data_IF_218740936925
#
_entry.id   IF_218740936925
#
_cell.length_a   1.000
_cell.length_b   1.000
_cell.length_c   1.000
_cell.angle_alpha   90.00
_cell.angle_beta   90.00
_cell.angle_gamma   90.00
#
_symmetry.space_group_name_H-M   'P 1'
#
loop_
_entity.id
_entity.type
_entity.pdbx_description
1 polymer ?
#
# COMPACT_ATOMS: atom_id res chain seq x y z
N UNK A 1 21.61 34.43 72.65
CA UNK A 1 20.67 33.87 72.21
C UNK A 1 21.26 32.48 71.83
N UNK A 2 20.09 31.43 72.44
CA UNK A 2 19.90 30.56 72.57
C UNK A 2 20.67 28.86 71.86
N UNK A 3 21.39 28.69 71.85
CA UNK A 3 22.13 27.48 71.14
C UNK A 3 21.00 26.21 70.26
N UNK A 4 20.45 25.84 71.22
CA UNK A 4 18.76 25.31 71.64
C UNK A 4 17.62 25.75 70.57
N UNK A 5 17.69 27.04 70.18
CA UNK A 5 17.24 27.34 68.59
C UNK A 5 17.26 27.50 67.46
N UNK A 6 18.35 27.65 67.45
CA UNK A 6 19.39 27.68 66.25
C UNK A 6 19.26 25.56 65.66
N UNK A 7 19.57 25.00 66.63
CA UNK A 7 19.71 23.53 66.23
C UNK A 7 18.04 23.36 65.78
N UNK A 8 17.23 24.28 66.51
CA UNK A 8 15.65 23.49 65.95
C UNK A 8 14.90 24.04 64.61
N UNK A 9 16.09 25.41 64.08
CA UNK A 9 15.33 26.35 62.89
C UNK A 9 16.36 25.54 62.25
N UNK A 10 17.82 24.46 62.59
CA UNK A 10 18.34 24.39 61.24
C UNK A 10 17.68 22.73 61.06
N UNK A 11 17.26 22.20 61.75
CA UNK A 11 16.16 20.69 61.49
C UNK A 11 15.24 21.20 60.88
N UNK A 12 14.34 22.36 60.99
CA UNK A 12 13.05 22.68 60.27
C UNK A 12 13.41 22.85 58.65
N UNK A 13 14.25 23.73 58.74
CA UNK A 13 14.88 23.79 57.30
C UNK A 13 15.77 22.64 56.59
N UNK A 14 16.32 21.80 57.36
CA UNK A 14 16.67 20.60 56.79
C UNK A 14 15.50 19.30 56.67
N UNK A 15 14.16 19.70 57.09
CA UNK A 15 13.25 18.63 56.67
C UNK A 15 12.33 19.57 55.65
N UNK A 16 12.25 20.59 55.59
CA UNK A 16 11.47 21.43 54.16
C UNK A 16 12.28 20.86 53.02
N UNK A 17 13.44 20.91 53.35
CA UNK A 17 14.59 20.69 51.85
C UNK A 17 14.28 18.96 51.58
N UNK A 18 14.11 18.65 52.42
CA UNK A 18 14.03 17.08 51.91
C UNK A 18 12.58 16.64 51.08
N UNK A 19 11.74 17.51 52.24
CA UNK A 19 10.34 17.51 51.29
C UNK A 19 10.29 17.45 50.17
N UNK A 20 10.65 19.00 49.86
CA UNK A 20 11.03 19.64 48.23
C UNK A 20 11.75 17.96 47.12
N UNK A 21 12.91 17.83 47.79
CA UNK A 21 13.69 16.86 47.37
C UNK A 21 12.55 15.32 47.29
N UNK A 22 11.93 15.12 47.62
CA UNK A 22 10.88 14.02 47.44
C UNK A 22 10.01 14.37 46.23
N UNK A 23 9.35 15.71 46.46
CA UNK A 23 8.31 16.60 45.13
C UNK A 23 9.06 16.53 44.06
N UNK A 24 10.22 16.87 44.19
CA UNK A 24 11.15 17.09 42.53
C UNK A 24 11.46 15.89 42.20
N UNK A 25 11.68 14.85 43.20
CA UNK A 25 12.27 13.35 42.35
C UNK A 25 10.67 13.13 41.67
N UNK A 26 9.52 12.92 42.67
CA UNK A 26 8.41 12.00 42.00
C UNK A 26 7.98 12.73 40.90
N UNK A 27 7.86 13.89 40.91
CA UNK A 27 7.51 15.09 39.24
C UNK A 27 8.20 14.49 38.47
N UNK A 28 9.84 14.32 38.45
CA UNK A 28 10.64 13.89 37.28
C UNK A 28 10.36 12.49 37.00
N UNK A 29 10.09 11.90 38.14
CA UNK A 29 9.64 10.23 37.30
C UNK A 29 8.44 10.07 37.01
N UNK A 30 7.46 11.09 37.06
CA UNK A 30 6.09 11.28 36.16
C UNK A 30 6.34 11.90 34.61
N UNK A 31 7.16 12.74 34.95
CA UNK A 31 7.69 13.32 33.65
C UNK A 31 8.22 11.99 32.76
N UNK A 32 9.37 11.58 33.22
CA UNK A 32 9.38 10.13 32.47
C UNK A 32 8.87 9.19 32.11
N UNK A 33 7.89 8.66 33.02
CA UNK A 33 6.72 7.96 32.60
C UNK A 33 5.53 8.54 31.18
N UNK A 34 5.51 9.88 31.64
CA UNK A 34 4.97 10.47 30.67
C UNK A 34 5.37 10.50 29.41
N UNK A 35 6.87 10.86 29.58
CA UNK A 35 7.68 10.55 28.17
C UNK A 35 7.65 8.88 27.53
N UNK A 36 7.96 8.03 27.99
CA UNK A 36 7.88 6.69 28.02
C UNK A 36 6.09 6.33 27.23
N UNK A 37 5.48 7.22 27.55
CA UNK A 37 3.60 6.90 27.15
C UNK A 37 3.55 7.25 26.01
N UNK A 38 4.53 8.78 25.77
CA UNK A 38 3.96 9.57 24.60
C UNK A 38 4.99 8.98 23.75
N UNK A 39 6.17 7.87 23.53
CA UNK A 39 6.83 7.47 22.76
C UNK A 39 6.20 6.10 22.56
N UNK A 40 6.22 5.54 23.01
CA UNK A 40 5.34 4.30 22.78
C UNK A 40 3.47 4.27 22.28
N UNK A 41 3.07 5.53 22.02
CA UNK A 41 2.26 5.75 21.17
C UNK A 41 2.71 6.03 19.53
N UNK A 42 2.91 4.98 18.97
CA UNK A 42 2.91 4.92 18.14
C UNK A 42 1.31 6.04 17.01
N UNK A 43 1.31 7.06 16.43
CA UNK A 43 0.43 7.55 15.99
C UNK A 43 0.05 7.08 14.33
N UNK A 44 -0.61 6.00 14.57
CA UNK A 44 -1.20 5.31 13.12
C UNK A 44 -2.18 6.65 12.63
N UNK A 45 -1.32 7.81 12.03
CA UNK A 45 -1.98 8.93 11.53
C UNK A 45 -3.51 7.99 10.16
N UNK A 46 -4.25 8.17 10.59
CA UNK A 46 -5.19 7.24 9.61
C UNK A 46 -6.02 8.75 8.60
N UNK A 47 -5.29 8.63 7.56
CA UNK A 47 -5.56 9.82 6.38
C UNK A 47 -7.09 9.06 5.96
N UNK A 48 -8.17 9.96 5.95
CA UNK A 48 -9.43 9.80 5.40
C UNK A 48 -9.58 10.27 4.12
N UNK A 49 -9.27 9.05 2.66
CA UNK A 49 -10.19 10.41 1.56
C UNK A 49 -11.28 9.91 0.97
N UNK A 50 -11.81 11.02 1.26
CA UNK A 50 -13.47 11.13 0.22
C UNK A 50 -12.84 10.86 -1.16
N UNK A 51 -12.94 9.89 -2.35
CA UNK A 51 -13.11 10.67 -3.35
C UNK A 51 -13.85 11.08 -4.37
N UNK A 52 -14.09 11.56 -5.25
CA UNK A 52 -14.88 12.48 -5.92
C UNK A 52 -16.15 11.91 -6.30
N UNK A 53 -16.24 10.57 -6.77
CA UNK A 53 -17.10 9.62 -7.45
C UNK A 53 -18.09 9.19 -6.26
N UNK A 54 -19.18 9.38 -6.84
CA UNK A 54 -20.70 9.20 -5.91
C UNK A 54 -20.77 7.69 -4.94
N UNK A 55 -19.88 6.20 -5.86
CA UNK A 55 -20.06 4.53 -5.26
C UNK A 55 -19.04 4.94 -4.20
N UNK A 56 -18.31 5.75 -4.58
CA UNK A 56 -16.76 5.34 -3.41
C UNK A 56 -17.06 5.82 -2.02
N UNK A 57 -18.00 7.70 -2.02
CA UNK A 57 -17.92 8.13 -1.13
C UNK A 57 -18.66 7.35 -0.32
N UNK A 58 -19.80 6.25 -0.37
CA UNK A 58 -20.36 5.66 0.37
C UNK A 58 -19.42 4.07 1.35
N UNK A 59 -18.19 4.20 1.20
CA UNK A 59 -17.37 3.50 1.80
C UNK A 59 -16.14 4.38 2.23
N UNK A 60 -15.80 4.82 3.39
CA UNK A 60 -14.45 5.36 3.25
C UNK A 60 -13.58 5.17 3.67
N UNK A 61 -12.19 5.01 2.87
CA UNK A 61 -11.44 4.27 2.78
C UNK A 61 -10.38 4.73 3.68
N UNK A 62 -9.52 4.35 4.58
CA UNK A 62 -8.50 4.76 5.01
C UNK A 62 -6.75 3.75 4.60
N UNK A 63 -6.06 5.00 5.23
CA UNK A 63 -4.74 4.68 4.88
C UNK A 63 -3.97 5.23 6.08
N UNK A 64 -2.63 4.37 6.37
CA UNK A 64 -2.19 4.12 7.38
C UNK A 64 -0.71 3.76 7.54
N UNK A 65 0.08 4.03 8.30
CA UNK A 65 1.90 4.01 7.26
C UNK A 65 1.98 2.46 7.30
N UNK A 66 0.76 1.09 7.96
CA UNK A 66 1.62 -0.06 7.80
C UNK A 66 0.61 -0.60 7.36
N UNK A 67 -0.97 -0.16 6.42
CA UNK A 67 -1.71 -0.67 6.03
C UNK A 67 -2.80 0.12 5.45
N UNK A 68 -3.85 0.03 4.88
CA UNK A 68 -4.92 0.10 3.98
C UNK A 68 -6.08 -0.33 4.16
N UNK A 69 -7.69 0.05 4.08
CA UNK A 69 -8.97 -0.51 3.86
C UNK A 69 -8.38 -1.22 2.67
N UNK A 70 -9.35 -2.68 2.31
CA UNK A 70 -9.35 -3.22 1.29
C UNK A 70 -10.19 -2.22 -0.13
N UNK A 71 -10.58 -1.47 0.18
CA UNK A 71 -11.25 -0.55 -1.00
C UNK A 71 -9.99 0.07 -1.42
N UNK A 72 -9.47 0.24 -0.69
CA UNK A 72 -7.95 1.21 -1.60
C UNK A 72 -7.14 0.70 -2.30
N UNK A 73 -7.30 -0.81 -1.51
CA UNK A 73 -6.42 -2.40 -2.35
C UNK A 73 -6.92 -2.59 -3.80
N UNK A 74 -8.29 -2.68 -3.66
CA UNK A 74 -9.24 -2.86 -4.70
C UNK A 74 -9.09 -1.59 -5.66
N UNK A 75 -9.20 -0.37 -5.85
CA UNK A 75 -9.07 0.44 -6.23
C UNK A 75 -7.60 0.72 -7.16
N UNK A 76 -6.35 0.92 -5.98
CA UNK A 76 -5.24 0.71 -6.81
C UNK A 76 -5.26 -0.75 -7.72
N UNK A 77 -5.47 -1.67 -7.77
CA UNK A 77 -5.77 -2.91 -8.34
C UNK A 77 -5.94 -2.84 -9.53
N UNK A 78 -7.63 -1.91 -9.70
CA UNK A 78 -8.30 -1.55 -10.86
C UNK A 78 -7.64 -0.62 -11.73
N UNK A 79 -7.13 0.46 -10.69
CA UNK A 79 -5.76 1.30 -11.59
C UNK A 79 -4.22 0.62 -12.37
N UNK A 80 -3.73 -0.42 -11.61
CA UNK A 80 -2.71 -1.05 -12.20
C UNK A 80 -3.26 -2.08 -13.40
N UNK A 81 -4.45 -2.63 -12.72
CA UNK A 81 -5.19 -3.53 -14.78
C UNK A 81 -5.34 -2.63 -15.68
N UNK A 82 -5.47 -1.61 -15.78
CA UNK A 82 -6.51 -0.56 -16.24
C UNK A 82 -4.82 -0.20 -17.47
N UNK A 83 -4.18 0.28 -16.26
CA UNK A 83 -2.66 0.73 -17.28
C UNK A 83 -1.46 -0.19 -17.80
N UNK A 84 -1.88 -1.67 -17.07
CA UNK A 84 -1.22 -2.58 -17.84
C UNK A 84 -1.82 -3.54 -19.13
N UNK A 85 -2.81 -3.92 -18.64
CA UNK A 85 -3.89 -4.57 -20.01
C UNK A 85 -4.63 -3.91 -20.46
N UNK A 86 -4.93 -2.39 -20.73
CA UNK A 86 -5.32 -2.11 -21.48
C UNK A 86 -4.77 -0.93 -22.08
N UNK A 87 -4.97 -0.98 -23.56
CA UNK A 87 -4.74 0.28 -24.57
C UNK A 87 -4.10 0.08 -25.76
N UNK A 88 -3.46 0.31 -26.72
CA UNK A 88 -2.56 0.08 -27.79
C UNK A 88 -1.37 0.54 -27.87
N UNK A 89 -0.50 0.67 -28.88
CA UNK A 89 1.12 0.66 -29.50
C UNK A 89 1.28 2.30 -29.13
N UNK A 90 0.36 2.99 -29.35
CA UNK A 90 0.54 4.44 -29.03
C UNK A 90 0.31 4.91 -27.68
N UNK A 91 -0.50 4.35 -26.76
CA UNK A 91 -0.59 4.61 -25.41
C UNK A 91 0.36 4.10 -24.49
N UNK A 92 0.52 2.89 -24.93
CA UNK A 92 1.26 1.66 -23.59
C UNK A 92 2.87 2.13 -23.29
N UNK A 93 3.42 3.17 -24.12
CA UNK A 93 4.56 3.94 -23.18
C UNK A 93 4.32 4.87 -21.81
N UNK A 94 3.25 5.69 -22.57
CA UNK A 94 2.74 6.38 -21.14
C UNK A 94 1.97 5.83 -19.71
N UNK A 95 0.92 4.40 -20.36
CA UNK A 95 0.77 3.72 -19.41
C UNK A 95 1.67 2.87 -18.75
N UNK A 96 2.92 2.26 -19.27
CA UNK A 96 4.39 2.14 -18.57
C UNK A 96 4.73 3.15 -17.76
N UNK A 97 5.08 4.06 -18.46
CA UNK A 97 6.09 5.34 -17.02
C UNK A 97 5.11 5.68 -16.02
N UNK A 98 3.61 5.23 -16.10
CA UNK A 98 2.75 6.02 -14.92
C UNK A 98 2.43 4.93 -14.27
N UNK A 99 2.48 3.48 -14.37
CA UNK A 99 2.40 2.65 -14.08
C UNK A 99 3.69 2.12 -13.22
N UNK A 100 5.14 2.30 -12.85
CA UNK A 100 6.42 2.65 -12.92
C UNK A 100 6.48 3.37 -11.52
N UNK A 101 5.08 4.36 -11.52
CA UNK A 101 5.53 5.44 -10.40
C UNK A 101 4.42 4.26 -9.06
N UNK A 102 3.75 3.56 -9.36
CA UNK A 102 3.14 2.64 -8.19
C UNK A 102 4.03 0.99 -7.82
N UNK A 103 4.66 0.62 -8.89
CA UNK A 103 5.75 -0.40 -8.81
C UNK A 103 6.47 -0.55 -7.77
N UNK A 104 7.24 -1.40 -6.84
CA UNK A 104 7.71 -1.02 -5.74
C UNK A 104 9.12 -1.36 -6.62
N UNK A 105 10.43 -0.41 -6.13
CA UNK A 105 12.16 0.04 -6.55
C UNK A 105 12.53 -1.31 -6.87
N UNK A 106 12.36 -2.77 -6.26
CA UNK A 106 13.03 -4.20 -6.61
C UNK A 106 12.63 -4.74 -7.60
N UNK A 107 11.28 -4.76 -8.18
CA UNK A 107 10.83 -4.83 -9.18
C UNK A 107 10.22 -4.00 -10.67
N UNK A 108 11.24 -3.25 -10.19
CA UNK A 108 10.84 -1.92 -11.19
C UNK A 108 11.39 -2.45 -12.72
N UNK A 109 12.80 -2.99 -12.44
CA UNK A 109 13.34 -2.51 -13.78
C UNK A 109 12.85 -4.05 -14.30
N UNK A 110 12.79 -5.41 -13.89
CA UNK A 110 12.05 -6.30 -14.55
C UNK A 110 10.86 -6.38 -15.49
N UNK A 111 9.76 -5.74 -14.60
CA UNK A 111 8.64 -5.39 -14.81
C UNK A 111 8.96 -4.04 -15.92
N UNK A 112 9.34 -3.71 -15.79
CA UNK A 112 9.47 -2.33 -17.35
C UNK A 112 10.02 -2.78 -18.39
N UNK A 113 11.31 -3.96 -17.88
CA UNK A 113 11.38 -4.18 -19.31
C UNK A 113 10.68 -5.55 -19.81
N UNK A 114 9.34 -5.99 -19.56
CA UNK A 114 8.65 -6.85 -19.87
C UNK A 114 7.56 -5.87 -20.78
N UNK A 115 7.23 -5.57 -20.08
CA UNK A 115 6.18 -4.58 -20.24
C UNK A 115 6.99 -3.68 -21.47
N UNK A 116 7.91 -3.31 -21.80
CA UNK A 116 8.47 -2.20 -22.67
C UNK A 116 8.68 -3.56 -24.10
N UNK A 117 8.98 -4.86 -24.00
CA UNK A 117 8.92 -5.82 -24.67
C UNK A 117 7.68 -6.01 -25.21
N UNK A 118 6.64 -6.27 -24.47
CA UNK A 118 4.75 -6.25 -24.88
C UNK A 118 4.03 -5.21 -25.90
N UNK A 119 4.92 -4.03 -25.26
CA UNK A 119 4.92 -2.61 -26.43
C UNK A 119 5.18 -3.12 -27.55
N UNK A 120 6.32 -3.35 -27.67
CA UNK A 120 6.96 -3.12 -28.66
C UNK A 120 6.62 -4.38 -29.79
N UNK A 121 6.02 -5.36 -29.24
CA UNK A 121 5.43 -6.72 -30.25
C UNK A 121 3.72 -6.04 -30.29
N UNK A 122 3.06 -5.29 -29.47
CA UNK A 122 2.01 -4.94 -29.76
C UNK A 122 2.18 -4.06 -30.60
N UNK A 123 3.33 -2.82 -31.20
CA UNK A 123 3.13 -1.97 -32.21
C UNK A 123 3.49 -2.21 -33.25
N UNK A 124 4.31 -3.66 -33.34
CA UNK A 124 4.90 -4.63 -34.78
C UNK A 124 3.48 -5.37 -35.01
N UNK A 125 2.80 -5.59 -34.34
CA UNK A 125 1.51 -6.57 -34.86
C UNK A 125 -0.07 -5.98 -34.69
N UNK A 126 0.31 -4.33 -34.69
CA UNK A 126 -0.97 -3.47 -35.00
C UNK A 126 -2.19 -3.93 -33.85
N UNK A 127 -1.77 -4.54 -32.33
CA UNK A 127 -2.79 -4.81 -31.48
C UNK A 127 -3.01 -4.00 -30.70
N UNK A 128 -4.40 -3.63 -30.18
CA UNK A 128 -5.40 -2.78 -29.14
C UNK A 128 -5.70 -4.16 -27.99
N UNK A 129 -5.54 -3.54 -27.09
CA UNK A 129 -6.04 -4.57 -26.14
C UNK A 129 -6.94 -4.05 -24.77
N UNK A 130 -8.31 -4.52 -24.45
CA UNK A 130 -8.72 -4.08 -23.31
C UNK A 130 -8.79 -4.92 -22.33
N UNK A 131 -8.91 -4.78 -21.36
CA UNK A 131 -9.70 -5.74 -20.14
C UNK A 131 -10.56 -5.30 -19.48
N UNK A 132 -11.84 -5.83 -18.95
CA UNK A 132 -13.25 -5.29 -18.35
C UNK A 132 -12.78 -6.51 -17.36
N UNK A 133 -12.84 -5.68 -15.84
CA UNK A 133 -12.97 -6.17 -14.55
C UNK A 133 -14.24 -6.26 -14.51
N UNK A 134 -14.98 -7.64 -14.09
CA UNK A 134 -15.66 -8.33 -13.24
C UNK A 134 -16.36 -8.53 -12.03
N UNK A 135 -15.18 -9.45 -11.47
CA UNK A 135 -14.73 -9.69 -9.87
C UNK A 135 -14.02 -9.17 -9.58
N UNK A 136 -13.83 -8.74 -8.22
CA UNK A 136 -12.66 -8.62 -7.14
C UNK A 136 -12.34 -9.58 -5.85
N UNK A 137 -11.29 -10.10 -5.49
CA UNK A 137 -11.26 -10.92 -4.22
C UNK A 137 -10.23 -11.05 -3.70
N UNK A 138 -9.94 -10.77 -3.00
CA UNK A 138 -9.32 -10.35 -1.75
C UNK A 138 -8.24 -11.60 -0.63
N UNK A 139 -7.03 -11.36 -0.16
CA UNK A 139 -6.78 -12.59 0.51
C UNK A 139 -6.83 -12.14 1.53
N UNK A 140 -6.87 -13.26 2.60
CA UNK A 140 -7.56 -13.04 3.82
C UNK A 140 -6.30 -12.23 5.25
N UNK A 141 -4.85 -12.42 4.29
CA UNK A 141 -3.89 -12.49 5.32
C UNK A 141 -3.07 -11.92 4.34
N UNK A 142 -2.83 -10.91 3.40
CA UNK A 142 -2.06 -10.73 2.82
C UNK A 142 -2.67 -9.25 1.68
N UNK A 143 -2.09 -8.62 1.44
CA UNK A 143 -2.77 -7.52 0.91
C UNK A 143 -2.69 -7.78 -0.98
N UNK A 144 -3.15 -8.68 -1.40
CA UNK A 144 -3.49 -9.47 -2.40
C UNK A 144 -4.81 -9.34 -3.25
N UNK A 145 -4.61 -8.78 -4.17
CA UNK A 145 -6.34 -8.40 -4.83
C UNK A 145 -6.01 -9.47 -6.25
N UNK A 146 -6.76 -10.30 -6.30
CA UNK A 146 -7.14 -10.89 -7.48
C UNK A 146 -8.45 -10.43 -8.41
N UNK A 147 -7.98 -9.87 -9.92
CA UNK A 147 -8.92 -9.27 -10.13
C UNK A 147 -9.61 -10.87 -11.57
N UNK A 148 -10.83 -10.78 -11.85
CA UNK A 148 -11.57 -11.88 -12.93
C UNK A 148 -12.14 -10.70 -13.51
N UNK A 149 -11.75 -10.84 -14.82
CA UNK A 149 -11.91 -9.78 -15.81
C UNK A 149 -12.03 -11.08 -17.13
N UNK A 150 -13.08 -9.70 -18.37
CA UNK A 150 -12.41 -10.77 -19.65
C UNK A 150 -11.39 -10.00 -20.58
N UNK A 151 -10.32 -10.06 -21.21
CA UNK A 151 -9.28 -9.53 -22.20
C UNK A 151 -9.96 -9.88 -23.67
N UNK A 152 -10.08 -8.90 -23.94
CA UNK A 152 -10.11 -8.25 -25.27
C UNK A 152 -8.96 -8.05 -26.32
N UNK A 153 -8.66 -8.88 -27.46
CA UNK A 153 -6.99 -8.18 -28.16
C UNK A 153 -8.08 -8.26 -29.78
N UNK A 154 -7.42 -7.07 -29.78
CA UNK A 154 -7.84 -6.75 -31.34
C UNK A 154 -6.17 -6.52 -32.41
N UNK A 155 -6.66 -6.88 -33.17
CA UNK A 155 -5.49 -6.71 -34.59
C UNK A 155 -6.00 -5.91 -36.16
N UNK A 156 -5.54 -5.01 -36.23
CA UNK A 156 -6.28 -3.81 -36.16
C UNK A 156 -7.56 -3.35 -36.09
N UNK A 157 -8.61 -3.66 -36.65
CA UNK A 157 -10.11 -3.56 -36.53
C UNK A 157 -11.08 -4.68 -36.28
N UNK A 158 -10.00 -6.07 -36.48
CA UNK A 158 -10.58 -7.17 -35.75
C UNK A 158 -10.23 -8.10 -34.89
N UNK A 159 -11.37 -8.23 -33.83
CA UNK A 159 -11.14 -8.95 -32.70
C UNK A 159 -10.93 -10.12 -32.93
N UNK A 160 -9.68 -10.75 -32.47
CA UNK A 160 -8.78 -12.02 -32.51
C UNK A 160 -8.99 -13.19 -31.22
N UNK A 161 -9.06 -11.87 -30.14
CA UNK A 161 -9.44 -12.85 -28.64
C UNK A 161 -9.76 -12.42 -28.10
N UNK A 162 -10.96 -13.31 -27.36
CA UNK A 162 -12.38 -12.36 -26.24
C UNK A 162 -12.08 -13.98 -25.36
N UNK A 163 -11.21 -13.95 -24.18
CA UNK A 163 -11.20 -14.99 -22.78
C UNK A 163 -11.05 -13.87 -21.55
N UNK A 164 -11.74 -14.93 -20.71
CA UNK A 164 -11.74 -15.07 -19.69
C UNK A 164 -9.96 -14.94 -18.61
N UNK A 165 -10.06 -13.85 -17.99
CA UNK A 165 -8.80 -13.85 -17.20
C UNK A 165 -8.49 -13.36 -15.86
N UNK A 166 -7.64 -14.22 -15.23
CA UNK A 166 -7.16 -14.04 -13.73
C UNK A 166 -6.45 -13.16 -13.82
N UNK A 167 -6.15 -11.81 -12.81
CA UNK A 167 -4.66 -11.37 -12.08
C UNK A 167 -4.75 -11.04 -10.99
N UNK A 168 -3.50 -11.69 -10.40
CA UNK A 168 -3.03 -11.52 -8.73
C UNK A 168 -1.91 -10.26 -9.28
N UNK A 169 -2.57 -9.71 -7.97
CA UNK A 169 -1.68 -8.12 -7.83
C UNK A 169 -1.45 -8.26 -6.53
N UNK A 170 -0.13 -8.26 -5.97
CA UNK A 170 0.24 -8.64 -4.61
C UNK A 170 0.80 -7.09 -4.26
N UNK A 171 0.95 -6.14 -2.97
CA UNK A 171 0.96 -5.23 -2.50
C UNK A 171 1.62 -5.17 -1.44
N UNK A 172 2.82 -4.02 -1.35
CA UNK A 172 3.64 -3.91 0.09
C UNK A 172 2.88 -2.33 0.17
N UNK A 173 2.80 -2.17 1.57
CA UNK A 173 2.76 -0.68 1.94
C UNK A 173 3.53 -0.54 3.29
N UNK A 174 4.64 0.93 2.87
CA UNK A 174 5.94 1.47 2.97
C UNK A 174 5.60 2.66 3.33
N UNK A 175 5.51 3.19 4.47
CA UNK A 175 5.73 5.05 5.18
C UNK A 175 4.15 5.27 3.89
N UNK A 176 2.79 4.88 4.47
CA UNK A 176 1.85 4.64 3.95
C UNK A 176 1.73 5.29 2.24
N UNK A 177 2.68 4.19 1.66
CA UNK A 177 2.41 4.58 0.07
C UNK A 177 2.35 2.59 -0.12
N UNK A 178 1.41 2.68 -0.91
CA UNK A 178 1.01 1.27 -1.38
C UNK A 178 2.26 0.96 -2.50
N UNK A 179 2.90 -0.15 -2.79
CA UNK A 179 3.69 -0.45 -4.06
C UNK A 179 3.24 -1.70 -4.49
N UNK A 180 3.26 -2.16 -5.40
CA UNK A 180 2.98 -3.12 -6.46
C UNK A 180 4.52 -4.00 -6.37
N UNK A 181 4.19 -5.42 -5.48
CA UNK A 181 5.13 -6.24 -5.36
C UNK A 181 5.12 -7.12 -6.64
N UNK A 182 3.83 -7.71 -7.13
CA UNK A 182 3.93 -8.53 -8.14
C UNK A 182 2.62 -8.40 -9.01
N UNK A 183 2.61 -9.08 -10.33
CA UNK A 183 1.46 -8.94 -10.75
C UNK A 183 1.49 -9.73 -12.19
N UNK A 184 0.72 -10.56 -12.12
CA UNK A 184 0.73 -12.38 -12.51
C UNK A 184 -0.54 -12.69 -13.41
N UNK A 185 -0.97 -13.04 -14.37
CA UNK A 185 -1.89 -13.93 -14.69
C UNK A 185 -1.79 -15.27 -13.57
N UNK A 186 -3.06 -15.86 -13.14
CA UNK A 186 -3.16 -16.64 -12.44
C UNK A 186 -4.11 -17.60 -13.17
N UNK A 187 -4.32 -19.37 -12.32
CA UNK A 187 -5.46 -20.37 -12.70
C UNK A 187 -6.93 -20.01 -11.88
N UNK A 188 -7.40 -20.21 -12.21
CA UNK A 188 -8.61 -20.32 -11.62
C UNK A 188 -9.26 -21.41 -10.28
N UNK A 189 -7.90 -22.16 -10.41
CA UNK A 189 -7.94 -23.61 -9.76
C UNK A 189 -7.55 -22.70 -8.45
N UNK A 190 -6.38 -22.36 -8.05
CA UNK A 190 -5.88 -21.39 -6.89
C UNK A 190 -5.03 -19.72 -7.27
N UNK A 191 -5.87 -19.36 -7.09
CA UNK A 191 -5.81 -17.65 -7.83
C UNK A 191 -5.02 -16.64 -6.95
N UNK A 192 -4.81 -17.34 -5.53
CA UNK A 192 -4.22 -17.17 -4.60
C UNK A 192 -2.69 -17.35 -4.27
N UNK A 193 -1.91 -18.34 -5.06
CA UNK A 193 -1.01 -19.56 -5.29
C UNK A 193 0.24 -18.65 -5.77
N UNK A 194 1.09 -18.68 -5.39
CA UNK A 194 2.78 -18.10 -6.06
C UNK A 194 3.04 -19.28 -7.35
N UNK A 195 2.59 -20.51 -6.84
CA UNK A 195 3.67 -21.38 -7.84
C UNK A 195 3.09 -21.44 -9.47
N UNK A 196 1.47 -21.25 -9.23
CA UNK A 196 1.10 -21.26 -10.98
C UNK A 196 0.88 -20.15 -11.58
N UNK A 197 1.76 -18.87 -11.36
CA UNK A 197 1.96 -17.91 -11.54
C UNK A 197 2.46 -17.99 -13.20
N UNK A 198 1.90 -17.21 -14.24
CA UNK A 198 2.57 -16.89 -15.28
C UNK A 198 2.81 -15.42 -15.56
N UNK A 199 4.39 -15.16 -15.64
CA UNK A 199 4.57 -13.51 -15.82
C UNK A 199 3.74 -13.60 -17.33
N UNK A 200 3.63 -11.90 -16.95
CA UNK A 200 2.61 -11.14 -18.16
C UNK A 200 2.93 -11.16 -19.75
N UNK A 201 3.39 -12.12 -20.22
CA UNK A 201 3.73 -12.47 -21.17
C UNK A 201 3.18 -13.28 -21.85
N UNK A 202 1.87 -12.48 -23.22
CA UNK A 202 0.94 -12.73 -23.46
C UNK A 202 2.04 -13.56 -24.53
N UNK A 203 2.79 -14.72 -24.66
CA UNK A 203 2.91 -15.08 -25.38
C UNK A 203 2.13 -16.28 -26.06
N UNK A 204 0.40 -16.56 -26.07
CA UNK A 204 0.07 -17.41 -26.47
C UNK A 204 1.22 -17.76 -28.19
N UNK A 205 1.53 -19.25 -28.41
CA UNK A 205 1.59 -20.70 -29.04
C UNK A 205 0.81 -20.51 -30.30
#
# INVERSE_FOLDING_TARGET
>A
MNRQQQLKDIGVVMAEKRQWQYIASGLLLALLLLMVVLMGKSHDTKTIFVPPNAELAQKPFWVADSGASPEYFQMTADYVAQLALTGDAKSAAYSIDRLMGVVHPSIRGVLKAELDAAALKMKAENVTQAFYPVEYSMGDNRPVVVIKGTLKTWVGDKLTSNRDALYRLTFSMEAGRIYLMEFVETSPHDPFNTASANPITGATS
#
